data_IF_391054329663
#
_entry.id   IF_391054329663
#
_cell.length_a   1.000
_cell.length_b   1.000
_cell.length_c   1.000
_cell.angle_alpha   90.00
_cell.angle_beta   90.00
_cell.angle_gamma   90.00
#
_symmetry.space_group_name_H-M   'P 1'
#
loop_
_entity.id
_entity.type
_entity.pdbx_description
1 polymer ?
#
# COMPACT_ATOMS: atom_id res chain seq x y z
N UNK A 1 -14.26 -27.18 -18.73
CA UNK A 1 -14.18 -26.62 -17.50
C UNK A 1 -12.72 -25.93 -17.50
N UNK A 2 -12.84 -24.72 -17.79
CA UNK A 2 -11.26 -23.99 -17.95
C UNK A 2 -10.83 -24.03 -15.68
N UNK A 3 -9.85 -24.44 -15.64
CA UNK A 3 -8.79 -24.54 -13.85
C UNK A 3 -7.71 -23.78 -13.92
N UNK A 4 -7.64 -23.22 -13.13
CA UNK A 4 -6.69 -22.85 -12.49
C UNK A 4 -6.14 -23.32 -11.05
N UNK A 5 -4.86 -23.70 -11.32
CA UNK A 5 -4.30 -23.95 -9.65
C UNK A 5 -2.98 -23.14 -9.03
N UNK A 6 -3.17 -22.85 -7.61
CA UNK A 6 -2.18 -22.47 -7.21
C UNK A 6 -1.89 -23.21 -5.52
N UNK A 7 -0.58 -22.96 -5.48
CA UNK A 7 0.20 -23.46 -4.05
C UNK A 7 0.08 -22.41 -3.03
N UNK A 8 -0.17 -22.07 -2.04
CA UNK A 8 0.52 -21.54 -0.76
C UNK A 8 1.08 -22.23 0.47
N UNK A 9 1.74 -21.90 1.07
CA UNK A 9 2.33 -21.93 2.46
C UNK A 9 1.53 -21.54 3.44
N UNK A 10 1.44 -22.65 3.99
CA UNK A 10 0.73 -21.46 5.80
C UNK A 10 -0.69 -21.70 5.47
N UNK A 11 -0.91 -20.84 5.03
CA UNK A 11 -2.56 -19.98 4.51
C UNK A 11 -2.64 -19.55 3.49
N UNK A 12 -4.49 -19.60 2.44
CA UNK A 12 -4.70 -19.11 1.89
C UNK A 12 -5.88 -17.58 2.24
N UNK A 13 -5.31 -16.30 1.64
CA UNK A 13 -6.01 -15.18 1.81
C UNK A 13 -6.83 -15.16 0.22
N UNK A 14 -8.46 -14.83 0.30
CA UNK A 14 -8.87 -14.75 -0.74
C UNK A 14 -9.55 -13.74 -1.32
N UNK A 15 -9.15 -12.61 -0.29
CA UNK A 15 -8.84 -11.06 -0.49
C UNK A 15 -7.87 -10.63 -0.53
N UNK A 16 -6.72 -11.30 -0.74
CA UNK A 16 -5.38 -10.74 -1.68
C UNK A 16 -4.57 -12.80 -2.49
N UNK A 17 -5.63 -13.19 -3.16
CA UNK A 17 -4.79 -13.90 -3.67
C UNK A 17 -3.44 -14.71 -4.21
N UNK A 18 -2.78 -13.24 -3.91
CA UNK A 18 -1.12 -13.62 -4.68
C UNK A 18 -0.29 -13.58 -3.41
N UNK A 19 -1.22 -13.20 -2.09
CA UNK A 19 -0.49 -13.34 -0.47
C UNK A 19 0.17 -14.80 -0.10
N UNK A 20 1.01 -15.04 0.06
CA UNK A 20 1.86 -16.31 0.03
C UNK A 20 1.76 -17.34 -0.71
N UNK A 21 1.32 -17.34 -1.89
CA UNK A 21 1.36 -17.56 -3.05
C UNK A 21 2.59 -18.20 -3.88
N UNK A 22 3.40 -19.64 -3.29
CA UNK A 22 4.28 -20.07 -3.89
C UNK A 22 4.64 -20.27 -5.44
N UNK A 23 3.48 -20.66 -5.73
CA UNK A 23 2.79 -20.62 -7.28
C UNK A 23 1.61 -21.09 -7.76
N UNK A 24 1.35 -20.97 -8.91
CA UNK A 24 -0.09 -20.40 -9.67
C UNK A 24 0.38 -21.27 -11.44
N UNK A 25 -0.78 -21.53 -11.94
CA UNK A 25 -0.31 -21.58 -13.31
C UNK A 25 -2.04 -21.43 -13.76
N UNK A 26 -1.99 -20.94 -14.97
CA UNK A 26 -3.65 -19.79 -15.28
C UNK A 26 -3.79 -20.27 -16.87
N UNK A 27 -3.03 -21.28 -17.56
CA UNK A 27 -3.73 -22.06 -18.49
C UNK A 27 -2.48 -22.79 -19.66
N UNK A 28 -1.36 -23.01 -18.22
CA UNK A 28 -0.29 -24.15 -19.32
C UNK A 28 -0.10 -24.83 -20.41
N UNK A 29 -1.37 -25.43 -20.35
CA UNK A 29 -1.63 -26.73 -21.24
C UNK A 29 -2.77 -26.66 -22.25
N UNK A 30 -2.47 -27.91 -23.47
CA UNK A 30 -3.42 -28.38 -24.53
C UNK A 30 -5.02 -28.84 -23.32
N UNK A 31 -6.16 -27.60 -23.73
CA UNK A 31 -7.41 -28.56 -22.91
C UNK A 31 -7.87 -27.26 -21.61
N UNK A 32 -7.02 -26.47 -21.28
CA UNK A 32 -7.44 -25.11 -20.35
C UNK A 32 -7.78 -25.76 -18.72
N UNK A 33 -6.28 -26.31 -18.48
CA UNK A 33 -6.23 -27.32 -17.27
C UNK A 33 -4.68 -26.45 -17.11
N UNK A 34 -4.38 -26.67 -16.15
CA UNK A 34 -3.53 -26.33 -15.53
C UNK A 34 -2.50 -27.20 -14.82
N UNK A 35 -0.99 -27.34 -15.01
CA UNK A 35 0.37 -28.33 -14.49
C UNK A 35 1.10 -27.32 -14.06
N UNK A 36 1.57 -27.65 -12.94
CA UNK A 36 3.00 -27.23 -12.86
C UNK A 36 3.94 -27.74 -11.95
N UNK A 37 5.42 -28.05 -11.88
CA UNK A 37 6.33 -28.58 -10.88
C UNK A 37 6.90 -28.25 -10.06
N UNK A 38 6.69 -28.12 -8.20
CA UNK A 38 7.43 -27.50 -7.63
C UNK A 38 8.44 -28.04 -6.75
N UNK A 39 9.22 -27.87 -6.29
CA UNK A 39 9.96 -28.39 -5.13
C UNK A 39 9.17 -28.08 -3.65
N UNK A 40 8.72 -29.23 -3.07
CA UNK A 40 8.02 -28.94 -1.87
C UNK A 40 8.70 -29.29 -0.47
N UNK A 41 8.85 -28.79 0.68
CA UNK A 41 9.20 -29.10 1.54
C UNK A 41 9.03 -30.55 2.28
N UNK A 42 9.40 -31.43 3.06
CA UNK A 42 8.83 -32.63 3.78
C UNK A 42 8.54 -32.11 4.60
N UNK A 43 7.52 -32.59 5.37
CA UNK A 43 6.45 -32.35 6.30
C UNK A 43 5.88 -31.46 7.02
N UNK A 44 5.85 -29.99 5.41
CA UNK A 44 4.92 -28.85 5.70
C UNK A 44 3.58 -29.65 5.13
N UNK A 45 2.89 -28.44 5.36
CA UNK A 45 1.04 -28.82 4.39
C UNK A 45 1.00 -27.48 4.24
N UNK A 46 0.84 -28.05 2.87
CA UNK A 46 0.59 -26.40 1.76
C UNK A 46 -0.92 -27.04 1.37
N UNK A 47 -1.69 -25.38 1.11
CA UNK A 47 -2.69 -25.84 0.24
C UNK A 47 -2.42 -25.61 -1.46
N UNK A 48 -3.42 -26.20 -1.53
CA UNK A 48 -3.77 -26.39 -3.00
C UNK A 48 -5.30 -26.05 -3.32
N UNK A 49 -5.15 -24.41 -4.00
CA UNK A 49 -6.38 -24.06 -4.67
C UNK A 49 -6.78 -24.63 -6.23
N UNK A 50 -7.87 -24.73 -6.38
CA UNK A 50 -8.31 -25.18 -7.80
C UNK A 50 -9.32 -24.19 -7.99
N UNK A 51 -9.38 -22.67 -8.81
CA UNK A 51 -10.34 -22.25 -9.23
C UNK A 51 -11.00 -22.20 -10.28
N UNK A 52 -11.72 -21.63 -11.18
CA UNK A 52 -12.49 -22.40 -12.20
C UNK A 52 -12.23 -20.48 -12.98
N UNK A 53 -12.40 -20.55 -14.63
CA UNK A 53 -12.35 -19.00 -15.28
C UNK A 53 -13.57 -18.13 -14.51
N UNK A 54 -14.98 -18.90 -14.32
CA UNK A 54 -15.84 -18.42 -14.50
C UNK A 54 -16.33 -19.16 -12.82
N UNK A 55 -17.11 -18.08 -12.32
CA UNK A 55 -18.06 -18.04 -10.85
C UNK A 55 -19.36 -19.22 -11.10
N UNK A 56 -19.60 -19.13 -12.59
CA UNK A 56 -20.95 -20.15 -13.15
C UNK A 56 -19.98 -21.75 -13.60
N UNK A 57 -18.88 -21.81 -13.41
CA UNK A 57 -18.24 -23.08 -14.14
C UNK A 57 -18.57 -24.27 -12.93
N UNK A 58 -19.24 -25.16 -12.84
CA UNK A 58 -19.48 -26.45 -12.08
C UNK A 58 -19.18 -27.71 -12.46
N UNK A 59 -18.74 -28.60 -12.45
CA UNK A 59 -18.28 -29.96 -13.32
C UNK A 59 -17.07 -30.20 -11.62
N UNK A 60 -17.02 -32.26 -11.75
CA UNK A 60 -16.40 -33.02 -11.56
C UNK A 60 -14.90 -32.38 -12.02
N UNK A 61 -13.81 -32.79 -11.23
CA UNK A 61 -12.12 -32.19 -11.57
C UNK A 61 -11.65 -33.46 -10.79
N UNK A 62 -10.52 -33.58 -11.25
CA UNK A 62 -10.06 -34.55 -10.51
C UNK A 62 -8.09 -34.13 -10.80
N UNK A 63 -7.39 -34.34 -9.80
CA UNK A 63 -5.86 -33.95 -9.22
C UNK A 63 -5.19 -35.33 -9.40
N UNK A 64 -3.82 -35.21 -10.66
CA UNK A 64 -3.18 -35.64 -10.38
C UNK A 64 -1.95 -35.31 -10.30
N UNK A 65 -1.12 -35.84 -8.72
CA UNK A 65 0.33 -35.79 -8.50
C UNK A 65 0.85 -36.63 -8.72
N UNK A 66 2.41 -36.26 -9.06
CA UNK A 66 3.50 -37.56 -8.75
C UNK A 66 4.41 -36.59 -8.19
N UNK A 67 5.32 -37.75 -7.50
CA UNK A 67 6.84 -37.22 -6.99
C UNK A 67 7.28 -38.17 -6.25
N UNK A 68 8.32 -38.18 -5.83
CA UNK A 68 9.75 -38.77 -5.62
C UNK A 68 9.60 -39.63 -4.15
N UNK A 69 8.14 -39.35 -3.40
CA UNK A 69 7.81 -39.89 -2.14
C UNK A 69 5.67 -39.60 -2.58
N UNK A 70 5.53 -40.55 -1.46
CA UNK A 70 3.92 -40.63 -1.32
C UNK A 70 3.27 -38.93 -0.85
N UNK A 71 2.42 -38.50 -2.09
CA UNK A 71 1.85 -36.72 -1.74
C UNK A 71 0.25 -37.74 -1.00
N UNK A 72 0.16 -37.76 0.00
CA UNK A 72 -1.18 -37.73 0.78
C UNK A 72 -2.21 -36.75 0.61
N UNK A 73 -3.34 -36.70 -0.71
CA UNK A 73 -4.14 -35.49 0.01
C UNK A 73 -5.42 -36.05 0.90
N UNK A 74 -5.03 -35.08 1.53
CA UNK A 74 -6.58 -35.09 2.78
C UNK A 74 -7.49 -34.68 1.99
N UNK A 75 -8.11 -35.59 1.56
CA UNK A 75 -9.21 -35.27 0.79
C UNK A 75 -9.84 -34.88 2.09
N UNK A 76 -11.18 -33.52 2.35
CA UNK A 76 -11.19 -33.44 3.64
C UNK A 76 -10.24 -32.88 4.48
N UNK A 77 -10.04 -31.36 4.58
CA UNK A 77 -9.97 -31.38 6.31
C UNK A 77 -11.24 -32.78 6.59
N UNK A 78 -10.69 -33.70 7.34
CA UNK A 78 -11.05 -35.04 8.11
C UNK A 78 -12.15 -33.77 9.21
N UNK A 79 -13.40 -34.10 9.03
CA UNK A 79 -14.14 -33.11 10.05
C UNK A 79 -14.20 -33.73 11.46
N UNK A 80 -12.73 -33.23 12.07
CA UNK A 80 -12.62 -32.74 13.25
C UNK A 80 -13.56 -31.08 13.27
N UNK A 81 -14.93 -31.74 13.90
CA UNK A 81 -16.13 -30.65 13.73
C UNK A 81 -15.98 -29.07 13.47
N UNK A 82 -16.25 -28.89 12.29
CA UNK A 82 -15.72 -27.36 12.14
C UNK A 82 -16.40 -26.84 13.22
N UNK A 83 -15.93 -26.26 14.03
CA UNK A 83 -16.35 -25.67 15.52
C UNK A 83 -17.11 -24.10 14.58
N UNK A 84 -18.37 -24.35 14.89
CA UNK A 84 -19.20 -22.82 14.82
C UNK A 84 -19.63 -22.19 16.11
N UNK A 85 -19.48 -20.74 16.34
CA UNK A 85 -19.76 -20.24 17.21
C UNK A 85 -20.65 -19.05 16.63
N UNK A 86 -21.51 -18.76 17.14
CA UNK A 86 -22.97 -18.02 16.76
C UNK A 86 -23.30 -17.01 17.87
N UNK A 87 -23.30 -15.35 17.59
CA UNK A 87 -23.63 -14.23 18.18
C UNK A 87 -24.24 -13.44 17.46
N UNK A 88 -25.13 -13.12 18.31
CA UNK A 88 -26.27 -11.89 17.78
C UNK A 88 -25.90 -10.41 18.37
N UNK A 89 -26.45 -9.42 17.68
CA UNK A 89 -27.08 -8.27 18.68
C UNK A 89 -27.67 -6.95 17.83
N UNK A 90 -27.87 -5.98 17.87
CA UNK A 90 -28.25 -5.03 17.37
C UNK A 90 -27.58 -3.80 17.63
N UNK A 91 -27.16 -3.17 16.52
CA UNK A 91 -26.92 -1.51 16.23
C UNK A 91 -28.22 -0.99 16.46
N UNK A 92 -27.88 0.55 17.32
CA UNK A 92 -28.86 1.01 18.07
C UNK A 92 -28.12 2.35 18.07
N UNK A 93 -29.00 3.58 18.05
CA UNK A 93 -28.99 4.99 18.24
C UNK A 93 -28.18 5.18 19.38
N UNK A 94 -27.55 4.26 20.63
CA UNK A 94 -27.20 4.81 21.76
C UNK A 94 -26.01 3.44 21.19
N UNK A 95 -25.44 2.79 20.67
CA UNK A 95 -24.31 1.91 19.98
C UNK A 95 -23.20 3.04 20.13
N UNK A 96 -22.15 2.79 20.28
CA UNK A 96 -20.89 3.55 20.02
C UNK A 96 -20.81 4.10 18.61
N UNK A 97 -20.04 5.05 18.75
CA UNK A 97 -19.88 6.05 16.89
C UNK A 97 -18.28 5.91 16.59
N UNK A 98 -18.08 5.67 15.80
CA UNK A 98 -16.84 6.06 15.02
C UNK A 98 -16.98 6.93 13.11
N UNK A 99 -15.95 6.97 13.21
CA UNK A 99 -15.46 7.73 11.83
C UNK A 99 -14.78 7.20 10.75
N UNK A 100 -15.36 5.85 10.35
CA UNK A 100 -15.49 5.11 9.15
C UNK A 100 -14.60 5.76 8.15
N UNK A 101 -13.03 6.12 7.98
CA UNK A 101 -12.15 6.62 7.10
C UNK A 101 -12.80 7.99 7.00
N UNK A 102 -13.51 8.35 5.93
CA UNK A 102 -14.29 9.30 4.98
C UNK A 102 -15.38 10.22 5.05
N UNK A 103 -16.41 8.95 5.95
CA UNK A 103 -17.44 9.20 5.75
C UNK A 103 -17.84 10.51 6.88
N UNK A 104 -18.74 11.66 5.95
CA UNK A 104 -19.21 12.59 6.57
C UNK A 104 -19.99 12.52 7.76
N UNK A 105 -20.50 11.41 8.43
CA UNK A 105 -21.61 11.06 9.44
C UNK A 105 -20.71 9.98 10.17
N UNK A 106 -20.59 9.61 11.36
CA UNK A 106 -20.59 8.49 12.66
C UNK A 106 -21.22 7.66 11.86
N UNK A 107 -20.63 6.76 11.95
CA UNK A 107 -21.38 4.90 12.26
C UNK A 107 -21.11 4.52 13.31
N UNK A 108 -22.65 4.23 13.66
CA UNK A 108 -22.45 3.10 14.79
C UNK A 108 -21.55 1.92 14.82
N UNK A 109 -21.15 1.38 15.64
CA UNK A 109 -20.74 0.00 15.89
C UNK A 109 -20.91 -0.10 17.14
N UNK A 110 -20.54 -1.94 16.89
CA UNK A 110 -20.43 -2.58 18.00
C UNK A 110 -18.82 -3.80 18.01
N UNK A 111 -18.08 -3.81 18.99
CA UNK A 111 -17.01 -4.25 19.05
C UNK A 111 -17.24 -5.59 20.15
N UNK A 112 -16.81 -6.59 19.28
CA UNK A 112 -16.89 -7.82 20.23
C UNK A 112 -15.17 -8.42 20.27
N UNK A 113 -15.30 -7.91 21.85
CA UNK A 113 -13.84 -9.00 21.61
C UNK A 113 -14.09 -10.64 21.30
N UNK A 114 -13.00 -10.89 20.46
CA UNK A 114 -12.90 -12.33 19.98
C UNK A 114 -11.32 -13.50 20.66
N UNK A 115 -11.67 -14.14 21.60
CA UNK A 115 -10.87 -14.86 22.07
C UNK A 115 -10.79 -16.42 21.44
N UNK A 116 -9.91 -16.81 20.94
CA UNK A 116 -9.20 -18.58 20.20
C UNK A 116 -8.93 -19.22 21.28
N UNK A 117 -9.58 -20.59 21.33
CA UNK A 117 -8.85 -21.46 22.15
C UNK A 117 -7.71 -22.47 21.26
N UNK A 118 -7.99 -22.37 20.37
CA UNK A 118 -7.01 -23.09 19.32
C UNK A 118 -6.18 -22.07 17.80
N UNK A 119 -4.78 -22.00 17.92
CA UNK A 119 -4.73 -21.05 17.22
C UNK A 119 -5.05 -21.44 15.13
N UNK A 120 -5.32 -20.87 14.54
CA UNK A 120 -5.45 -21.23 12.80
C UNK A 120 -6.33 -20.82 12.53
N UNK A 121 -7.52 -20.98 11.37
CA UNK A 121 -7.36 -20.16 10.31
C UNK A 121 -9.66 -20.27 10.29
N UNK A 122 -10.09 -18.66 10.67
CA UNK A 122 -11.20 -18.71 11.49
C UNK A 122 -12.61 -17.69 9.86
N UNK A 123 -13.00 -18.64 9.48
CA UNK A 123 -13.87 -17.80 8.54
C UNK A 123 -15.14 -16.84 9.35
N UNK A 124 -15.59 -15.35 9.59
CA UNK A 124 -16.25 -14.68 10.16
C UNK A 124 -17.50 -14.36 8.59
N UNK A 125 -18.33 -14.46 9.14
CA UNK A 125 -20.10 -14.21 8.33
C UNK A 125 -20.93 -13.14 9.00
N UNK A 126 -21.26 -12.38 8.69
CA UNK A 126 -22.02 -11.78 9.03
C UNK A 126 -23.82 -11.89 8.60
N UNK A 127 -25.00 -11.87 8.78
CA UNK A 127 -25.99 -11.73 8.69
C UNK A 127 -27.09 -10.71 9.26
N UNK A 128 -27.56 -10.08 8.38
CA UNK A 128 -28.31 -8.95 8.58
C UNK A 128 -29.28 -8.26 7.51
N UNK A 129 -30.12 -7.53 7.72
CA UNK A 129 -31.21 -6.58 6.79
C UNK A 129 -30.21 -5.62 6.41
N UNK A 130 -29.59 -5.38 7.19
CA UNK A 130 -28.78 -4.16 6.88
C UNK A 130 -27.40 -4.36 6.39
N UNK A 131 -26.66 -3.63 5.34
CA UNK A 131 -25.25 -3.57 4.83
C UNK A 131 -24.45 -3.72 5.93
N UNK A 132 -23.81 -5.10 6.32
CA UNK A 132 -22.44 -4.82 7.36
C UNK A 132 -21.59 -4.71 7.00
N UNK A 133 -20.62 -3.69 7.57
CA UNK A 133 -19.25 -3.76 7.23
C UNK A 133 -18.83 -4.23 8.39
N UNK A 134 -17.56 -5.08 8.45
CA UNK A 134 -16.96 -6.27 9.49
C UNK A 134 -15.19 -5.99 9.51
N UNK A 135 -14.40 -5.87 10.36
CA UNK A 135 -13.30 -5.36 10.82
C UNK A 135 -12.66 -6.43 11.64
N UNK A 136 -11.18 -6.76 11.74
CA UNK A 136 -10.60 -7.49 12.88
C UNK A 136 -9.67 -6.87 13.15
N UNK A 137 -9.23 -6.62 14.56
CA UNK A 137 -8.22 -5.88 15.42
C UNK A 137 -7.18 -7.02 16.17
N UNK A 138 -6.15 -6.35 16.10
CA UNK A 138 -4.83 -7.17 16.71
C UNK A 138 -4.85 -5.73 18.21
N UNK A 139 -5.11 -6.53 19.23
CA UNK A 139 -5.16 -6.39 20.73
C UNK A 139 -6.15 -5.11 21.14
N UNK A 140 -6.32 -4.14 20.13
CA UNK A 140 -7.35 -2.91 20.63
C UNK A 140 -7.98 -2.62 19.20
N UNK A 141 -9.32 -1.73 19.25
CA UNK A 141 -9.83 -0.99 18.30
C UNK A 141 -9.47 0.49 18.53
N UNK A 142 -8.71 1.63 17.98
CA UNK A 142 -9.07 2.90 18.01
C UNK A 142 -10.32 3.68 17.58
N UNK A 143 -11.56 3.89 17.99
CA UNK A 143 -12.54 4.75 16.99
C UNK A 143 -11.80 5.70 16.58
N UNK A 144 -10.86 6.57 16.83
CA UNK A 144 -10.30 7.67 16.08
C UNK A 144 -9.20 7.02 15.54
N UNK A 145 -9.23 6.12 15.45
CA UNK A 145 -7.59 5.41 14.38
C UNK A 145 -8.71 4.27 13.91
N UNK A 146 -9.46 4.57 12.87
CA UNK A 146 -10.06 2.56 12.54
C UNK A 146 -8.98 2.12 11.20
N UNK A 147 -7.72 2.48 10.91
CA UNK A 147 -6.84 1.51 10.30
C UNK A 147 -5.57 1.02 11.39
N UNK A 148 -5.48 1.52 12.49
CA UNK A 148 -4.40 1.33 13.45
C UNK A 148 -4.76 -0.28 13.79
N UNK A 149 -3.84 -0.90 13.54
CA UNK A 149 -4.00 -2.71 14.36
C UNK A 149 -5.20 -3.30 13.83
N UNK A 150 -5.94 -3.04 12.57
CA UNK A 150 -6.49 -3.38 11.26
C UNK A 150 -5.60 -4.68 11.17
N UNK A 151 -6.03 -5.74 10.74
CA UNK A 151 -6.06 -6.95 10.13
C UNK A 151 -6.73 -7.32 9.13
N UNK A 152 -7.59 -7.59 8.82
CA UNK A 152 -8.72 -7.63 7.58
C UNK A 152 -9.90 -6.10 7.72
N UNK A 153 -10.96 -6.53 6.84
CA UNK A 153 -11.72 -5.95 6.42
C UNK A 153 -12.83 -6.65 5.45
N UNK A 154 -13.72 -6.21 5.79
CA UNK A 154 -14.23 -6.61 4.19
C UNK A 154 -16.45 -6.17 4.49
N UNK A 155 -17.13 -5.26 3.11
CA UNK A 155 -18.17 -5.29 3.42
C UNK A 155 -19.10 -5.63 2.23
N UNK A 156 -18.77 -6.47 1.60
CA UNK A 156 -19.30 -7.01 0.04
C UNK A 156 -19.35 -8.39 -0.44
N UNK A 157 -18.35 -8.73 0.31
CA UNK A 157 -18.08 -10.16 0.13
C UNK A 157 -18.71 -11.10 -0.06
N UNK A 158 -19.51 -11.27 1.21
CA UNK A 158 -20.76 -11.88 1.34
C UNK A 158 -22.12 -12.03 0.62
N UNK A 159 -23.30 -12.43 0.54
CA UNK A 159 -24.39 -12.84 0.00
C UNK A 159 -25.20 -11.53 0.78
N UNK A 160 -26.04 -10.61 0.08
CA UNK A 160 -26.81 -9.33 0.16
C UNK A 160 -25.84 -8.48 1.12
N UNK A 161 -24.46 -7.69 0.63
CA UNK A 161 -24.02 -7.15 1.10
C UNK A 161 -23.59 -7.04 2.57
N UNK A 162 -23.06 -8.14 2.79
CA UNK A 162 -22.51 -8.87 3.95
C UNK A 162 -21.01 -9.02 4.29
N UNK A 163 -20.55 -8.79 5.24
CA UNK A 163 -18.84 -9.06 5.26
C UNK A 163 -18.93 -10.64 5.21
N UNK A 164 -17.87 -11.16 4.74
CA UNK A 164 -17.13 -12.76 5.10
C UNK A 164 -15.89 -12.22 4.55
N UNK A 165 -15.03 -12.89 5.53
CA UNK A 165 -12.96 -12.72 5.78
C UNK A 165 -13.01 -14.09 6.41
N UNK A 166 -11.61 -13.77 6.03
CA UNK A 166 -10.71 -15.79 6.67
C UNK A 166 -9.61 -15.00 7.00
N UNK A 167 -9.44 -15.51 8.24
CA UNK A 167 -8.30 -14.86 8.98
C UNK A 167 -7.45 -15.57 9.70
N UNK A 168 -5.84 -15.71 9.98
CA UNK A 168 -5.54 -16.59 10.67
C UNK A 168 -5.67 -16.10 12.35
N UNK A 169 -6.08 -16.61 13.08
CA UNK A 169 -5.79 -16.40 14.59
C UNK A 169 -5.58 -17.13 15.81
N UNK A 170 -4.09 -16.41 16.58
CA UNK A 170 -3.69 -17.06 17.34
C UNK A 170 -3.98 -17.42 18.82
N UNK A 171 -3.63 -18.17 19.81
CA UNK A 171 -4.03 -18.37 21.39
C UNK A 171 -3.41 -17.06 21.68
N UNK A 172 -4.27 -17.03 22.88
CA UNK A 172 -3.40 -15.78 23.85
C UNK A 172 -2.88 -14.17 23.31
N UNK A 173 -3.69 -14.06 21.99
CA UNK A 173 -3.99 -12.98 21.45
C UNK A 173 -5.28 -12.06 21.89
N UNK A 174 -5.66 -10.92 21.97
CA UNK A 174 -7.14 -10.49 22.17
C UNK A 174 -6.88 -9.79 21.23
N UNK A 175 -8.29 -10.33 19.96
CA UNK A 175 -8.81 -9.47 19.03
C UNK A 175 -9.87 -9.16 18.85
N UNK A 176 -9.99 -7.60 18.46
CA UNK A 176 -11.20 -7.56 18.51
C UNK A 176 -12.21 -7.19 17.38
N UNK A 177 -13.57 -7.50 16.99
CA UNK A 177 -13.99 -7.68 15.57
C UNK A 177 -14.96 -6.57 15.85
N UNK A 178 -14.97 -4.99 14.94
CA UNK A 178 -15.81 -4.14 14.68
C UNK A 178 -17.08 -4.40 13.47
N UNK A 179 -17.89 -4.43 14.16
CA UNK A 179 -19.22 -4.85 13.12
C UNK A 179 -20.10 -2.98 13.18
N UNK A 180 -20.01 -2.75 12.09
CA UNK A 180 -20.74 -1.33 11.93
C UNK A 180 -21.44 -1.58 10.26
N UNK A 181 -22.07 -0.69 9.17
CA UNK A 181 -22.65 -0.24 8.38
C UNK A 181 -21.60 -0.22 7.51
N UNK A 182 -22.14 -0.06 6.29
CA UNK A 182 -21.09 0.48 5.21
C UNK A 182 -21.88 1.84 4.89
N UNK A 183 -22.97 2.13 5.27
CA UNK A 183 -23.63 3.62 4.78
C UNK A 183 -23.32 4.22 6.56
N UNK A 184 -24.07 5.20 6.39
CA UNK A 184 -24.27 6.24 7.83
C UNK A 184 -25.32 6.02 8.95
N UNK A 185 -25.49 5.58 10.10
CA UNK A 185 -26.16 5.52 10.32
C UNK A 185 -27.82 4.58 10.65
N UNK A 186 -27.63 3.40 9.74
CA UNK A 186 -28.74 2.38 9.89
C UNK A 186 -28.37 1.85 11.20
N UNK A 187 -29.60 1.59 11.73
CA UNK A 187 -29.77 0.70 12.89
C UNK A 187 -30.66 -0.57 12.81
N UNK A 188 -30.42 -1.85 13.50
CA UNK A 188 -30.81 -3.28 13.09
C UNK A 188 -30.20 -4.03 13.65
N UNK A 189 -30.57 -5.26 13.73
CA UNK A 189 -30.10 -6.59 14.42
C UNK A 189 -29.00 -7.07 13.55
N UNK A 190 -28.18 -8.32 13.81
CA UNK A 190 -27.48 -8.53 13.26
C UNK A 190 -26.85 -9.37 13.65
N UNK A 191 -26.48 -10.99 12.74
CA UNK A 191 -25.83 -12.11 13.72
C UNK A 191 -24.39 -12.86 12.90
N UNK A 192 -23.51 -13.35 13.73
CA UNK A 192 -22.13 -13.31 13.61
C UNK A 192 -21.89 -14.88 13.63
N UNK A 193 -21.88 -15.42 12.37
CA UNK A 193 -21.68 -16.82 12.22
C UNK A 193 -19.38 -16.79 12.22
N UNK A 194 -19.14 -17.90 12.94
CA UNK A 194 -17.40 -17.58 12.89
C UNK A 194 -16.98 -19.54 13.03
N UNK A 195 -16.53 -19.77 11.93
CA UNK A 195 -16.47 -20.87 11.73
C UNK A 195 -14.67 -21.12 11.57
N UNK A 196 -13.88 -22.48 12.33
CA UNK A 196 -12.86 -22.98 12.33
C UNK A 196 -12.42 -24.22 12.96
N UNK A 197 -11.13 -24.05 13.41
CA UNK A 197 -10.19 -25.44 14.43
C UNK A 197 -10.89 -25.61 15.66
N UNK A 198 -11.87 -24.68 16.53
CA UNK A 198 -11.96 -24.81 17.46
C UNK A 198 -13.31 -23.71 17.76
N UNK A 199 -14.32 -23.67 18.85
CA UNK A 199 -15.08 -22.41 19.13
C UNK A 199 -14.25 -21.37 19.29
N UNK A 200 -15.03 -20.15 19.74
CA UNK A 200 -14.18 -18.34 19.54
C UNK A 200 -15.48 -18.34 20.42
N UNK A 201 -14.46 -17.89 21.57
CA UNK A 201 -15.48 -16.68 22.40
C UNK A 201 -15.48 -15.39 22.40
N UNK A 202 -16.97 -15.19 22.27
CA UNK A 202 -17.02 -13.46 21.39
C UNK A 202 -18.26 -13.13 22.78
N UNK A 203 -17.43 -11.91 23.08
CA UNK A 203 -18.05 -11.02 24.25
C UNK A 203 -18.36 -9.75 23.36
N UNK A 204 -19.24 -9.43 23.78
CA UNK A 204 -19.59 -7.60 23.83
C UNK A 204 -18.67 -6.50 24.92
N UNK A 205 -17.83 -6.03 24.26
CA UNK A 205 -17.14 -4.96 25.15
C UNK A 205 -17.61 -3.39 24.84
N UNK A 206 -17.86 -2.78 25.81
CA UNK A 206 -18.42 -1.40 25.88
C UNK A 206 -16.75 -0.71 25.55
N UNK A 207 -17.11 0.34 24.78
CA UNK A 207 -16.11 1.28 24.10
C UNK A 207 -14.88 1.87 24.90
N UNK A 208 -15.34 1.97 26.35
CA UNK A 208 -14.55 2.19 27.12
C UNK A 208 -13.61 1.08 27.81
N UNK A 209 -13.57 0.19 27.37
CA UNK A 209 -12.88 -1.50 27.60
C UNK A 209 -12.14 -1.70 26.55
N UNK A 210 -12.56 -0.95 25.13
CA UNK A 210 -11.16 -1.03 23.93
C UNK A 210 -10.19 -0.22 23.73
N UNK A 211 -10.29 1.08 24.31
CA UNK A 211 -9.43 1.60 24.79
C UNK A 211 -8.37 1.41 25.96
N UNK A 212 -7.61 0.44 25.85
CA UNK A 212 -6.33 0.10 26.26
C UNK A 212 -5.47 0.76 26.73
N UNK A 213 -5.52 1.93 25.44
CA UNK A 213 -4.20 2.79 25.50
C UNK A 213 -4.41 4.31 26.35
N UNK A 214 -4.99 4.70 27.42
CA UNK A 214 -4.64 5.44 28.51
C UNK A 214 -4.74 7.28 27.81
N UNK A 215 -5.96 7.43 26.44
CA UNK A 215 -5.97 8.85 26.21
C UNK A 215 -6.78 9.56 26.99
N UNK A 216 -6.01 9.73 28.03
CA UNK A 216 -6.79 11.03 29.32
C UNK A 216 -6.46 11.91 28.36
N UNK A 217 -7.57 12.77 28.02
CA UNK A 217 -7.68 13.98 27.15
C UNK A 217 -6.35 14.21 26.42
N UNK A 218 -6.60 13.82 24.99
CA UNK A 218 -5.91 13.88 23.96
C UNK A 218 -5.37 15.74 24.04
N UNK A 219 -4.36 15.97 24.02
CA UNK A 219 -3.75 17.45 23.96
C UNK A 219 -3.92 17.87 22.52
N UNK A 220 -4.23 18.79 22.36
CA UNK A 220 -4.58 19.56 20.73
C UNK A 220 -3.39 20.43 20.98
N UNK A 221 -2.96 20.49 19.55
CA UNK A 221 -2.31 22.32 19.28
C UNK A 221 -3.26 22.62 17.95
N UNK A 222 -2.85 23.83 17.42
CA UNK A 222 -3.51 24.37 16.41
C UNK A 222 -2.04 25.23 16.06
N UNK A 223 -2.19 25.02 14.33
CA UNK A 223 -1.70 26.10 13.61
C UNK A 223 -2.29 26.05 12.53
N UNK A 224 -2.10 27.67 12.12
CA UNK A 224 -2.91 28.30 10.60
C UNK A 224 -1.98 29.01 10.00
N UNK A 225 -1.81 29.16 8.55
CA UNK A 225 -1.32 29.76 7.80
C UNK A 225 -1.39 30.15 6.13
N UNK A 226 -0.94 30.66 5.26
CA UNK A 226 -1.38 30.87 4.09
C UNK A 226 -0.63 30.47 3.22
N UNK A 227 -1.39 29.52 2.08
CA UNK A 227 -0.39 29.47 0.57
C UNK A 227 -0.44 30.93 -0.08
N UNK A 228 0.43 31.57 -0.58
CA UNK A 228 0.60 32.70 -1.38
C UNK A 228 1.42 32.66 -2.75
N UNK A 229 1.25 33.51 -3.40
CA UNK A 229 2.06 33.91 -4.42
C UNK A 229 3.57 33.77 -4.20
N UNK A 230 4.09 34.11 -2.60
CA UNK A 230 5.44 34.16 -2.46
C UNK A 230 5.83 32.74 -1.61
N UNK A 231 4.46 32.03 -2.13
CA UNK A 231 4.88 30.35 -1.00
C UNK A 231 6.45 29.73 -2.05
N UNK A 232 6.94 29.19 -1.37
CA UNK A 232 8.01 28.01 -2.31
C UNK A 232 7.14 26.98 -2.82
N UNK A 233 7.76 26.38 -4.19
CA UNK A 233 6.85 25.47 -4.94
C UNK A 233 7.73 24.86 -5.32
N UNK A 234 7.05 23.60 -5.32
CA UNK A 234 7.83 22.10 -6.30
C UNK A 234 6.61 21.58 -7.12
N UNK A 235 7.57 20.26 -7.68
CA UNK A 235 7.11 19.62 -8.96
C UNK A 235 6.36 17.84 -8.20
N UNK A 236 5.30 18.16 -7.65
CA UNK A 236 4.58 16.83 -7.19
C UNK A 236 4.57 15.83 -8.38
N UNK A 237 3.96 15.75 -9.40
CA UNK A 237 3.88 14.97 -10.85
C UNK A 237 4.91 14.97 -11.75
N UNK A 238 4.83 14.08 -12.80
CA UNK A 238 5.89 14.36 -13.95
C UNK A 238 5.77 15.35 -14.05
N UNK A 239 4.52 16.44 -14.15
CA UNK A 239 3.92 17.34 -15.08
C UNK A 239 4.58 18.64 -14.53
N UNK A 240 5.32 19.03 -14.96
CA UNK A 240 5.89 20.41 -14.14
C UNK A 240 5.35 21.64 -13.99
N UNK A 241 4.47 21.00 -13.07
CA UNK A 241 3.34 22.36 -12.60
C UNK A 241 4.26 22.63 -11.12
N UNK A 242 3.82 23.78 -11.22
CA UNK A 242 4.49 24.77 -9.90
C UNK A 242 3.08 24.58 -8.47
N UNK A 243 3.57 23.62 -7.52
CA UNK A 243 2.46 23.54 -6.22
C UNK A 243 2.75 24.64 -5.69
N UNK A 244 2.04 25.30 -4.90
CA UNK A 244 2.70 26.05 -3.49
C UNK A 244 2.80 25.23 -2.80
N UNK A 245 4.06 24.89 -1.79
CA UNK A 245 3.43 24.57 -0.14
C UNK A 245 4.40 25.52 0.58
N UNK A 246 3.99 24.64 1.81
CA UNK A 246 4.95 25.47 3.45
C UNK A 246 5.20 23.94 3.70
N UNK A 247 6.52 24.21 4.45
CA UNK A 247 7.13 22.86 5.44
C UNK A 247 6.97 23.54 6.70
N UNK A 248 6.50 22.61 7.32
CA UNK A 248 6.39 22.71 8.95
C UNK A 248 6.81 21.53 9.74
N UNK A 249 7.86 22.20 10.46
CA UNK A 249 8.73 21.16 11.66
C UNK A 249 7.63 21.04 12.50
N UNK A 250 7.71 19.77 12.64
CA UNK A 250 6.83 19.27 13.99
C UNK A 250 8.05 18.44 15.09
N UNK A 251 7.62 19.16 16.37
CA UNK A 251 8.44 18.80 17.44
C UNK A 251 7.74 17.98 18.46
N UNK A 252 8.05 16.55 18.05
CA UNK A 252 7.78 15.95 19.26
C UNK A 252 8.02 15.12 20.53
N UNK A 253 7.57 15.63 21.43
CA UNK A 253 8.06 15.57 22.87
C UNK A 253 7.78 13.97 23.39
N UNK A 254 6.48 13.29 22.63
CA UNK A 254 6.42 12.00 23.61
C UNK A 254 6.13 10.93 22.12
N UNK A 255 6.53 9.75 22.24
CA UNK A 255 6.61 8.61 21.13
C UNK A 255 4.71 8.52 21.50
N UNK A 256 3.93 8.47 19.83
CA UNK A 256 3.10 7.60 20.02
C UNK A 256 1.93 7.82 18.79
N UNK A 257 0.60 8.46 18.37
CA UNK A 257 -0.15 8.23 17.56
C UNK A 257 -0.61 9.71 18.05
N UNK A 258 -0.48 10.22 16.71
CA UNK A 258 -0.83 11.73 16.49
C UNK A 258 -2.26 11.67 15.33
N UNK A 259 -2.91 12.07 15.44
CA UNK A 259 -4.22 12.38 14.20
C UNK A 259 -4.10 13.77 14.26
N UNK A 260 -3.67 14.79 12.71
CA UNK A 260 -3.30 15.43 12.45
C UNK A 260 -5.05 15.54 11.45
N UNK A 261 -5.64 16.74 11.36
CA UNK A 261 -6.76 16.95 10.61
C UNK A 261 -6.46 18.67 10.33
N UNK A 262 -6.61 19.10 8.99
CA UNK A 262 -6.81 20.52 8.11
C UNK A 262 -8.16 21.05 8.05
N UNK A 263 -8.04 22.42 7.97
CA UNK A 263 -9.56 22.90 7.87
C UNK A 263 -8.94 24.09 6.61
N UNK A 264 -9.35 24.31 5.58
CA UNK A 264 -8.86 24.83 4.35
C UNK A 264 -9.64 25.38 3.80
N UNK A 265 -9.96 26.33 3.06
CA UNK A 265 -10.92 26.94 1.96
C UNK A 265 -10.32 26.64 0.63
N UNK A 266 -8.97 25.85 0.41
CA UNK A 266 -8.83 25.71 -1.00
C UNK A 266 -8.14 23.86 -0.63
N UNK A 267 -8.27 23.35 -1.72
CA UNK A 267 -7.93 21.77 -1.19
C UNK A 267 -6.48 21.37 -1.62
N UNK A 268 -6.04 21.04 -0.23
CA UNK A 268 -4.52 20.77 0.11
C UNK A 268 -4.67 19.39 0.47
N UNK A 269 -3.03 18.88 0.29
CA UNK A 269 -2.58 17.56 0.77
C UNK A 269 -1.93 18.02 2.03
N UNK A 270 -1.41 16.80 3.10
CA UNK A 270 -0.46 17.04 3.47
C UNK A 270 0.06 15.73 4.10
N UNK A 271 1.69 15.99 3.67
CA UNK A 271 2.36 14.88 3.58
C UNK A 271 3.98 14.68 4.96
N UNK A 272 3.49 13.80 5.57
CA UNK A 272 4.76 14.04 6.77
C UNK A 272 5.90 13.08 5.95
N UNK A 273 7.09 13.81 6.31
CA UNK A 273 7.97 13.08 6.13
C UNK A 273 8.84 13.09 7.22
N UNK A 274 9.59 12.20 7.43
CA UNK A 274 10.82 11.68 8.55
C UNK A 274 12.21 12.45 7.92
N UNK A 275 12.76 13.03 8.89
CA UNK A 275 14.00 13.94 8.79
C UNK A 275 14.29 14.87 7.74
N UNK A 276 14.00 14.87 6.71
CA UNK A 276 14.31 16.22 5.38
C UNK A 276 13.30 15.87 4.53
N UNK A 277 12.66 16.59 3.80
CA UNK A 277 12.14 17.03 2.56
C UNK A 277 12.18 17.27 1.59
N UNK A 278 12.95 16.66 0.16
CA UNK A 278 13.15 17.54 -0.65
C UNK A 278 12.33 17.55 -1.35
N UNK A 279 12.09 18.88 -2.62
CA UNK A 279 11.37 19.03 -3.48
C UNK A 279 11.75 18.88 -4.68
N UNK A 280 13.36 18.10 -4.81
CA UNK A 280 13.08 17.72 -6.21
C UNK A 280 13.02 16.16 -6.21
N UNK A 281 13.03 15.34 -5.26
CA UNK A 281 12.28 14.41 -5.17
C UNK A 281 11.26 14.07 -4.05
N UNK A 282 10.11 14.42 -4.00
CA UNK A 282 9.22 15.17 -3.02
C UNK A 282 8.86 13.12 -2.38
N UNK A 283 9.34 12.31 -2.87
CA UNK A 283 9.05 10.91 -2.24
C UNK A 283 10.11 10.56 -1.48
N UNK A 284 11.30 11.06 -1.29
CA UNK A 284 12.12 10.34 -0.19
C UNK A 284 11.83 10.64 1.04
N UNK A 285 12.35 10.05 2.04
CA UNK A 285 12.00 10.27 3.33
C UNK A 285 9.98 10.52 3.62
N UNK A 286 9.39 10.07 2.54
CA UNK A 286 7.86 9.92 3.05
C UNK A 286 7.53 9.16 3.80
N UNK A 287 7.03 9.55 4.99
CA UNK A 287 6.52 8.45 6.07
C UNK A 287 5.01 8.20 5.67
N UNK A 288 4.03 9.51 5.77
CA UNK A 288 2.43 9.37 5.60
C UNK A 288 2.07 10.59 4.51
N UNK A 289 0.94 10.48 3.31
CA UNK A 289 0.62 11.57 2.71
C UNK A 289 -0.98 11.14 2.96
N UNK A 290 -1.70 12.06 2.67
CA UNK A 290 -3.29 12.29 2.64
C UNK A 290 -3.41 13.44 1.92
N UNK A 291 -4.78 13.37 1.40
CA UNK A 291 -5.16 14.37 0.41
C UNK A 291 -6.60 14.49 0.15
N UNK A 292 -7.45 13.77 0.71
CA UNK A 292 -8.63 13.86 0.51
C UNK A 292 -9.57 13.26 1.61
N UNK A 293 -8.98 13.55 2.93
CA UNK A 293 -9.62 12.94 3.79
C UNK A 293 -11.23 13.42 4.15
N UNK A 294 -12.15 13.15 3.33
CA UNK A 294 -13.38 13.25 3.87
C UNK A 294 -13.85 14.47 3.69
N UNK A 295 -14.00 15.62 3.39
CA UNK A 295 -14.20 16.56 2.70
C UNK A 295 -12.87 16.87 1.25
N UNK A 296 -13.53 17.56 -0.14
CA UNK A 296 -12.80 17.55 -0.86
C UNK A 296 -11.74 18.59 -1.19
N UNK A 297 -11.55 19.19 0.28
CA UNK A 297 -10.73 20.43 1.08
C UNK A 297 -9.22 19.95 1.08
N UNK A 298 -9.59 19.02 2.45
CA UNK A 298 -9.22 18.64 3.57
C UNK A 298 -7.94 17.65 3.90
N UNK A 299 -7.12 17.44 4.49
CA UNK A 299 -6.51 16.02 4.89
C UNK A 299 -6.78 16.19 6.51
N UNK A 300 -6.98 14.70 6.70
CA UNK A 300 -7.10 13.79 8.03
C UNK A 300 -6.65 12.70 8.43
N UNK A 301 -5.54 12.48 9.19
CA UNK A 301 -4.68 10.84 8.84
C UNK A 301 -4.04 10.91 10.03
N UNK A 302 -3.57 9.82 10.71
CA UNK A 302 -3.38 9.33 11.81
C UNK A 302 -1.53 8.72 11.49
N UNK A 303 -0.85 9.09 12.83
CA UNK A 303 0.20 8.49 12.02
C UNK A 303 1.45 8.56 13.68
N UNK A 304 2.01 7.18 13.64
CA UNK A 304 2.96 6.44 15.24
C UNK A 304 4.21 8.02 14.50
N UNK A 305 4.50 9.09 15.41
CA UNK A 305 5.40 9.44 15.88
C UNK A 305 6.31 8.91 17.01
N UNK A 306 7.73 9.03 16.85
CA UNK A 306 8.15 9.00 17.62
C UNK A 306 8.93 10.05 18.78
N UNK A 307 9.38 10.05 19.48
CA UNK A 307 10.08 11.18 20.32
C UNK A 307 11.43 11.28 20.10
N UNK A 308 12.08 12.62 19.42
CA UNK A 308 13.47 13.32 19.90
C UNK A 308 13.83 12.98 18.20
N UNK A 309 12.82 12.85 17.10
CA UNK A 309 12.46 12.14 15.94
C UNK A 309 12.20 13.41 15.08
N UNK A 310 12.79 13.53 13.67
CA UNK A 310 12.40 15.22 13.03
C UNK A 310 11.67 14.35 12.12
N UNK A 311 10.62 15.78 11.96
CA UNK A 311 9.24 15.24 11.14
C UNK A 311 9.01 16.60 10.63
N UNK A 312 8.88 16.35 9.07
CA UNK A 312 8.43 17.64 8.00
C UNK A 312 7.10 17.60 7.86
N UNK A 313 5.73 18.27 8.28
CA UNK A 313 5.24 18.44 7.46
C UNK A 313 4.79 19.13 6.45
N UNK A 314 4.55 18.81 5.27
CA UNK A 314 4.51 19.52 4.12
C UNK A 314 2.78 20.10 3.46
N UNK A 315 2.05 20.69 3.29
CA UNK A 315 0.84 21.32 3.33
C UNK A 315 1.21 21.73 2.01
N UNK A 316 0.67 21.42 1.02
CA UNK A 316 0.47 21.69 -0.77
C UNK A 316 -0.92 21.63 -1.18
N UNK A 317 -0.74 22.63 -2.36
CA UNK A 317 -2.52 22.37 -2.95
C UNK A 317 -2.30 21.57 -3.88
N UNK A 318 -4.21 20.89 -4.54
CA UNK A 318 -4.25 20.04 -5.24
C UNK A 318 -4.01 20.31 -6.77
N UNK A 319 -4.06 21.71 -7.04
CA UNK A 319 -3.86 22.47 -8.36
C UNK A 319 -2.96 23.34 -8.57
N UNK A 320 -1.78 23.49 -9.58
CA UNK A 320 -0.95 24.16 -9.53
C UNK A 320 -1.90 25.69 -9.39
N UNK A 321 -0.80 26.75 -8.71
CA UNK A 321 -1.03 27.79 -8.65
C UNK A 321 -2.66 28.23 -7.66
N UNK A 322 -2.57 27.32 -6.78
CA UNK A 322 -3.69 27.96 -5.85
C UNK A 322 -3.24 28.63 -5.16
N UNK A 323 -3.87 29.80 -4.42
CA UNK A 323 -3.75 30.16 -3.15
C UNK A 323 -4.66 30.13 -2.01
N UNK A 324 -4.38 29.96 -0.67
CA UNK A 324 -5.96 30.12 0.27
C UNK A 324 -4.99 29.89 1.42
N UNK A 325 -6.25 30.05 2.74
CA UNK A 325 -6.09 29.90 4.48
C UNK A 325 -6.33 28.08 4.66
N UNK A 326 -5.27 27.80 5.65
CA UNK A 326 -5.35 26.67 6.14
C UNK A 326 -5.30 26.50 7.76
N UNK A 327 -6.06 25.85 8.13
CA UNK A 327 -5.12 25.33 9.46
C UNK A 327 -5.05 24.30 9.93
N UNK A 328 -4.43 23.85 10.74
CA UNK A 328 -4.05 22.33 10.86
C UNK A 328 -4.34 22.10 12.95
N UNK A 329 -5.34 21.19 12.85
CA UNK A 329 -5.38 20.37 14.19
C UNK A 329 -4.79 19.35 14.30
N UNK A 330 -3.96 18.89 15.49
CA UNK A 330 -3.14 18.11 16.03
C UNK A 330 -4.05 17.37 17.51
N UNK A 331 -4.44 16.30 17.64
CA UNK A 331 -4.47 15.71 18.34
C UNK A 331 -3.70 14.41 19.07
N UNK A 332 -2.79 14.29 20.43
CA UNK A 332 -2.35 12.86 20.40
C UNK A 332 -1.89 13.02 22.39
N UNK A 333 -0.33 12.26 22.47
CA UNK A 333 -0.78 12.15 23.68
C UNK A 333 0.13 13.40 24.17
N UNK A 334 0.55 14.25 23.28
CA UNK A 334 1.16 15.38 23.90
C UNK A 334 1.26 16.44 22.91
N UNK A 335 1.09 18.06 23.23
CA UNK A 335 1.55 19.29 22.37
C UNK A 335 2.45 18.71 21.56
N UNK A 336 2.01 18.57 20.02
CA UNK A 336 3.08 18.90 18.77
C UNK A 336 3.15 20.25 18.54
N UNK A 337 4.84 20.58 18.88
CA UNK A 337 5.19 22.20 18.10
C UNK A 337 5.22 22.32 16.91
N UNK A 338 4.10 23.18 16.38
CA UNK A 338 4.61 23.18 14.75
C UNK A 338 5.39 24.68 14.32
N UNK A 339 6.28 24.51 13.74
CA UNK A 339 6.76 25.79 13.26
C UNK A 339 7.31 25.68 11.83
N UNK A 340 6.47 27.09 11.17
CA UNK A 340 7.13 26.97 9.76
C UNK A 340 8.25 26.95 9.84
N UNK A 341 9.16 26.90 8.58
CA UNK A 341 10.50 27.10 8.03
C UNK A 341 10.91 27.20 6.50
N UNK A 342 11.64 27.89 6.23
CA UNK A 342 12.24 27.62 4.89
C UNK A 342 13.12 26.82 4.37
N UNK A 343 12.81 25.87 3.66
CA UNK A 343 13.73 25.18 2.83
C UNK A 343 14.88 26.00 2.25
N UNK A 344 15.96 26.60 2.64
CA UNK A 344 16.65 27.17 1.46
C UNK A 344 17.09 26.65 0.52
N UNK A 345 17.20 27.01 -1.11
CA UNK A 345 17.68 26.01 -1.63
C UNK A 345 19.05 25.68 -1.54
N UNK A 346 19.74 26.02 -0.49
CA UNK A 346 21.71 26.06 -0.62
C UNK A 346 22.06 24.81 -0.18
N UNK A 347 21.14 23.62 -0.26
CA UNK A 347 21.79 22.27 0.00
C UNK A 347 21.62 21.54 -2.03
N UNK A 348 21.99 22.76 -2.69
CA UNK A 348 22.49 21.78 -4.14
C UNK A 348 23.83 21.91 -4.00
N UNK A 349 24.44 20.72 -3.37
CA UNK A 349 25.68 20.03 -4.16
C UNK A 349 26.23 21.14 -5.50
N UNK A 350 27.18 20.97 -5.72
CA UNK A 350 27.46 21.92 -6.43
C UNK A 350 27.73 20.41 -7.37
N UNK A 351 26.29 20.35 -8.53
CA UNK A 351 26.82 19.56 -9.78
C UNK A 351 27.08 20.39 -10.71
N UNK A 352 28.65 19.98 -10.74
CA UNK A 352 29.50 20.50 -11.95
C UNK A 352 28.76 19.85 -13.61
N UNK A 353 28.25 20.30 -14.32
CA UNK A 353 27.75 19.93 -15.47
C UNK A 353 29.25 19.95 -16.19
N UNK A 354 29.61 18.55 -17.16
CA UNK A 354 30.39 19.00 -18.02
C UNK A 354 29.86 18.42 -19.30
N UNK A 355 29.99 19.42 -20.01
CA UNK A 355 29.28 18.85 -21.20
C UNK A 355 30.41 18.63 -22.46
N UNK A 356 30.41 17.44 -22.83
CA UNK A 356 31.54 16.83 -24.10
C UNK A 356 30.32 17.23 -25.97
N UNK A 357 31.15 18.38 -26.20
CA UNK A 357 30.66 18.23 -27.37
C UNK A 357 31.55 18.39 -28.64
N UNK A 358 31.43 16.76 -28.80
CA UNK A 358 32.52 15.88 -29.99
C UNK A 358 31.42 15.49 -31.43
N UNK A 359 32.31 15.77 -32.46
CA UNK A 359 31.47 15.81 -33.65
C UNK A 359 31.85 14.31 -34.11
N UNK A 360 30.61 13.25 -34.74
CA UNK A 360 30.27 11.89 -35.08
C UNK A 360 31.83 10.96 -35.63
N UNK A 361 32.32 12.29 -36.60
CA UNK A 361 33.35 11.54 -37.58
C UNK A 361 34.51 10.96 -36.61
N UNK A 362 35.21 11.49 -35.63
CA UNK A 362 36.49 10.65 -34.78
C UNK A 362 36.05 9.80 -33.65
N UNK A 363 34.64 8.94 -33.80
CA UNK A 363 34.68 7.99 -32.28
C UNK A 363 35.49 6.55 -32.59
N UNK A 364 37.10 6.57 -32.93
CA UNK A 364 37.47 5.40 -32.68
C UNK A 364 36.95 4.37 -31.36
N UNK A 365 36.13 3.87 -31.83
CA UNK A 365 35.79 2.61 -30.71
C UNK A 365 35.02 2.89 -29.51
N UNK A 366 33.79 2.66 -29.60
CA UNK A 366 33.38 3.11 -27.71
C UNK A 366 34.07 1.85 -26.32
N UNK A 367 35.02 1.36 -26.86
CA UNK A 367 35.91 0.99 -25.44
C UNK A 367 36.82 2.17 -25.23
N UNK A 368 37.15 2.96 -25.97
CA UNK A 368 38.09 4.21 -25.52
C UNK A 368 37.20 5.09 -24.55
N UNK A 369 35.73 5.31 -25.02
CA UNK A 369 35.11 6.07 -23.76
C UNK A 369 34.85 5.70 -23.08
N UNK A 370 34.15 4.58 -22.70
CA UNK A 370 33.60 3.57 -21.64
C UNK A 370 35.34 3.55 -20.65
N UNK A 371 36.60 3.09 -21.28
CA UNK A 371 38.24 3.49 -20.44
C UNK A 371 38.67 5.02 -20.01
N UNK A 372 37.89 6.41 -20.70
CA UNK A 372 38.01 7.41 -20.50
C UNK A 372 37.14 7.66 -19.31
N UNK A 373 35.79 7.87 -19.17
CA UNK A 373 34.85 7.51 -18.39
C UNK A 373 35.19 7.16 -16.95
N UNK A 374 35.65 5.80 -17.12
CA UNK A 374 36.27 5.15 -15.94
C UNK A 374 37.65 5.27 -15.22
N UNK A 375 38.49 6.30 -15.66
CA UNK A 375 39.45 7.14 -15.40
C UNK A 375 39.38 8.35 -14.93
N UNK A 376 38.20 9.29 -15.23
CA UNK A 376 37.35 9.94 -14.62
C UNK A 376 36.94 9.56 -13.16
N UNK A 377 35.86 8.71 -13.44
CA UNK A 377 35.15 8.17 -12.41
C UNK A 377 36.30 7.86 -11.13
N UNK A 378 37.52 7.11 -11.29
CA UNK A 378 38.27 7.08 -10.24
C UNK A 378 39.24 8.42 -9.93
N UNK A 379 39.13 9.32 -10.41
CA UNK A 379 40.14 11.17 -10.29
C UNK A 379 38.93 11.54 -9.18
N UNK A 380 37.29 11.88 -9.78
CA UNK A 380 36.86 13.06 -9.11
C UNK A 380 35.34 11.86 -8.95
N UNK A 381 34.96 12.15 -7.05
CA UNK A 381 34.15 10.94 -6.97
C UNK A 381 32.55 12.42 -6.57
N UNK A 382 32.46 12.51 -8.18
CA UNK A 382 30.94 13.52 -8.51
C UNK A 382 29.97 12.88 -9.23
N UNK A 383 28.93 12.74 -8.99
CA UNK A 383 27.41 12.54 -9.82
C UNK A 383 27.70 13.31 -11.30
N UNK A 384 27.52 12.74 -12.21
CA UNK A 384 27.80 13.12 -13.57
C UNK A 384 27.04 12.47 -14.50
N UNK A 385 25.90 14.01 -14.65
CA UNK A 385 24.67 13.23 -16.01
C UNK A 385 25.25 13.87 -17.35
N UNK A 386 25.01 12.79 -17.92
CA UNK A 386 25.28 12.98 -19.17
C UNK A 386 23.91 12.39 -20.49
N UNK A 387 24.03 14.10 -21.21
CA UNK A 387 23.56 13.96 -22.08
C UNK A 387 23.51 13.93 -23.23
N UNK A 388 23.00 12.69 -24.40
CA UNK A 388 23.42 12.18 -25.54
C UNK A 388 22.38 13.17 -26.83
N UNK A 389 22.84 14.07 -27.56
CA UNK A 389 22.27 14.90 -28.57
C UNK A 389 22.81 14.32 -29.70
N UNK A 390 22.01 13.42 -30.34
CA UNK A 390 22.18 12.22 -31.83
C UNK A 390 21.19 13.13 -32.68
N UNK A 391 22.10 13.45 -33.79
CA UNK A 391 21.03 14.52 -34.64
C UNK A 391 21.25 13.12 -35.99
N UNK A 392 20.29 13.08 -36.90
CA UNK A 392 19.96 11.89 -37.84
C UNK A 392 20.71 12.80 -38.74
N UNK A 393 21.64 11.51 -39.18
CA UNK A 393 22.41 12.28 -40.85
C UNK A 393 21.97 10.88 -41.57
N UNK A 394 20.79 11.99 -42.94
CA UNK A 394 20.52 10.68 -43.98
C UNK A 394 21.02 9.74 -44.30
N UNK A 395 20.78 8.62 -44.65
CA UNK A 395 20.45 7.53 -45.89
C UNK A 395 22.19 6.38 -45.35
N UNK A 396 22.07 5.31 -44.97
CA UNK A 396 22.20 4.14 -45.51
C UNK A 396 21.47 2.89 -45.08
N UNK A 397 21.11 2.14 -46.39
CA UNK A 397 20.34 0.70 -46.01
C UNK A 397 20.98 -0.30 -44.77
N UNK A 398 20.03 -1.24 -44.31
CA UNK A 398 20.29 -2.75 -43.87
C UNK A 398 21.72 -3.31 -43.68
N UNK A 399 21.58 -3.08 -42.15
CA UNK A 399 21.89 -4.01 -41.43
C UNK A 399 21.89 -4.64 -39.94
N UNK A 400 20.83 -5.83 -39.27
CA UNK A 400 20.78 -5.88 -37.91
C UNK A 400 21.85 -6.62 -37.54
N UNK A 401 21.74 -5.29 -36.52
CA UNK A 401 22.73 -6.09 -35.40
C UNK A 401 22.33 -5.73 -33.65
N UNK A 402 21.74 -7.25 -33.58
CA UNK A 402 21.27 -7.10 -32.37
C UNK A 402 22.45 -7.02 -31.36
N UNK A 403 22.28 -6.18 -30.51
CA UNK A 403 22.59 -5.51 -29.31
C UNK A 403 22.51 -6.42 -27.81
N UNK A 404 22.00 -7.61 -28.14
CA UNK A 404 22.47 -8.52 -27.01
C UNK A 404 23.93 -9.36 -27.12
N UNK A 405 24.19 -9.18 -27.97
CA UNK A 405 26.03 -10.05 -29.25
C UNK A 405 26.79 -9.20 -28.13
N UNK A 406 26.94 -8.23 -27.62
CA UNK A 406 28.27 -7.65 -26.99
C UNK A 406 28.65 -6.87 -25.37
N UNK A 407 28.08 -8.42 -24.60
CA UNK A 407 28.14 -7.57 -23.11
C UNK A 407 29.49 -8.62 -22.38
N UNK A 408 30.22 -8.24 -21.92
CA UNK A 408 31.16 -8.73 -21.29
C UNK A 408 30.61 -8.66 -19.74
N UNK A 409 30.51 -10.39 -18.86
CA UNK A 409 30.28 -10.48 -17.39
C UNK A 409 30.91 -9.45 -16.83
N UNK A 410 30.63 -8.02 -16.28
CA UNK A 410 31.39 -7.70 -15.35
C UNK A 410 30.76 -6.60 -14.36
N UNK A 411 30.12 -6.85 -13.30
CA UNK A 411 28.58 -5.84 -12.77
C UNK A 411 27.53 -6.11 -13.19
N UNK A 412 26.94 -6.60 -12.14
CA UNK A 412 25.34 -6.73 -11.87
C UNK A 412 24.34 -5.80 -12.51
N UNK A 413 24.28 -5.78 -13.84
CA UNK A 413 23.53 -4.56 -14.67
C UNK A 413 22.06 -5.40 -14.82
N UNK A 414 21.00 -5.43 -14.64
CA UNK A 414 19.74 -6.07 -15.44
C UNK A 414 19.46 -5.16 -16.55
N UNK A 415 19.34 -5.08 -18.02
CA UNK A 415 18.89 -4.03 -19.02
C UNK A 415 17.29 -5.18 -19.23
N UNK A 416 16.16 -4.65 -18.53
CA UNK A 416 14.76 -4.61 -19.15
C UNK A 416 14.47 -3.95 -20.55
N UNK A 417 14.58 -4.97 -21.19
CA UNK A 417 14.29 -4.95 -22.80
C UNK A 417 12.73 -5.10 -23.18
N UNK A 418 11.89 -3.89 -23.02
CA UNK A 418 10.21 -4.12 -23.73
C UNK A 418 10.27 -4.72 -25.27
N UNK A 419 9.99 -5.78 -25.54
CA UNK A 419 9.60 -6.42 -27.10
C UNK A 419 8.38 -5.36 -27.52
N UNK A 420 8.48 -4.61 -28.66
CA UNK A 420 7.39 -4.19 -29.55
C UNK A 420 6.75 -5.19 -30.57
N UNK A 421 6.37 -5.62 -30.47
CA UNK A 421 5.26 -6.28 -31.86
C UNK A 421 5.52 -5.75 -32.76
N UNK A 422 5.62 -5.95 -34.19
CA UNK A 422 5.40 -5.23 -35.77
C UNK A 422 4.05 -5.00 -35.80
N UNK A 423 3.63 -3.86 -36.07
CA UNK A 423 2.40 -3.59 -37.08
C UNK A 423 1.63 -2.39 -36.08
N UNK A 424 2.27 -1.17 -36.20
CA UNK A 424 1.65 0.22 -36.18
C UNK A 424 2.41 1.09 -35.80
N UNK A 425 2.92 1.90 -36.64
CA UNK A 425 3.76 3.23 -36.02
C UNK A 425 2.99 4.56 -36.87
N UNK A 426 2.17 5.37 -36.02
CA UNK A 426 2.24 6.29 -36.02
C UNK A 426 3.39 7.34 -35.21
N UNK A 427 4.20 7.93 -36.06
CA UNK A 427 4.75 9.11 -36.17
C UNK A 427 4.86 9.97 -34.90
N UNK A 428 5.09 9.92 -33.76
CA UNK A 428 5.28 11.09 -32.85
C UNK A 428 6.86 11.24 -32.30
N UNK A 429 7.64 12.54 -32.93
CA UNK A 429 8.59 12.40 -32.60
C UNK A 429 8.83 12.99 -30.94
N UNK A 430 9.03 12.52 -29.94
CA UNK A 430 9.99 12.69 -28.72
C UNK A 430 11.59 12.20 -28.60
N UNK A 431 11.96 13.35 -27.63
CA UNK A 431 13.38 12.88 -27.44
C UNK A 431 13.61 11.40 -26.52
N UNK A 432 14.26 10.95 -26.78
CA UNK A 432 14.31 9.88 -25.77
C UNK A 432 15.73 10.25 -24.83
N UNK A 433 15.54 10.58 -23.24
CA UNK A 433 16.49 10.62 -22.50
C UNK A 433 16.63 9.04 -21.99
N UNK A 434 17.86 8.74 -21.57
CA UNK A 434 18.45 7.26 -20.95
C UNK A 434 19.42 7.67 -19.90
N UNK A 435 18.35 7.58 -18.21
CA UNK A 435 19.43 7.75 -17.26
C UNK A 435 19.45 6.56 -17.06
N UNK A 436 21.13 6.35 -16.61
CA UNK A 436 21.87 5.36 -15.86
C UNK A 436 22.29 5.49 -14.38
N UNK A 437 21.96 4.63 -13.84
CA UNK A 437 22.13 4.49 -12.01
C UNK A 437 22.99 3.99 -12.02
N UNK A 438 24.35 4.26 -11.47
CA UNK A 438 25.91 3.43 -11.33
C UNK A 438 25.35 3.20 -9.62
#
# INVERSE_FOLDING_TARGET
MVTYGSIYKDYFNPSSSYENRLFGDDDSCKHDQFRFTIALETSITYILIVTTRSSYDTDAFSIFVSGPDTVDFMNSINTSSVAQTFYESKLTKSSSTYLPGCSESSSYYEAIQVNVRRSGVYTFFSNSSMDTYGSVYKEYFNPSNPIENRLVDDDESGQQHQFIFTIALETSITYILIVTTSSSNPTGAFSIFVSGPDNVDLKNISSSSIIQVQYSLAIQSNYSSELTTSSQTYSRDCRKSNYYYETIRMNVVETGYYALSSDSNINIFGNIYQDEFNPMNPFDNLLSQDYRSCSYQDFKFIVYLHADTNYILVVTTSSPNMTGKFSILTSGPNVITLNSYNISSASTSNFTTVSVNGHPSTWLSTKHLVRWIAKLFKRFPVLIHFTLNCQPSEAYEDNEYSLSKLAPKWFGVSLLSRRIRPGQIEYRHKPHSLDIWL
#
